data_IF_083790203489
#
_entry.id   IF_083790203489
#
_cell.length_a   1.000
_cell.length_b   1.000
_cell.length_c   1.000
_cell.angle_alpha   90.00
_cell.angle_beta   90.00
_cell.angle_gamma   90.00
#
_symmetry.space_group_name_H-M   'P 1'
#
loop_
_entity.id
_entity.type
_entity.pdbx_description
1 polymer ?
#
# COMPACT_ATOMS: atom_id res chain seq x y z
N UNK A 1 13.37 5.24 -5.87
CA UNK A 1 14.15 4.34 -4.79
C UNK A 1 13.48 2.95 -5.91
N UNK A 2 11.87 2.52 -6.16
CA UNK A 2 11.65 1.43 -6.82
C UNK A 2 12.23 1.49 -8.03
N UNK A 3 12.24 2.18 -9.22
CA UNK A 3 12.68 2.66 -10.22
C UNK A 3 14.17 2.16 -10.22
N UNK A 4 14.99 2.40 -9.45
CA UNK A 4 16.78 1.62 -9.36
C UNK A 4 16.80 0.70 -9.19
N UNK A 5 15.80 -0.31 -8.85
CA UNK A 5 15.61 -1.43 -8.79
C UNK A 5 14.96 -2.33 -10.36
N UNK A 6 14.51 -1.33 -10.59
CA UNK A 6 13.57 -2.22 -12.24
C UNK A 6 12.38 -2.60 -12.10
N UNK A 7 12.17 -1.98 -11.01
CA UNK A 7 10.47 -2.47 -10.25
C UNK A 7 9.49 -1.41 -10.92
N UNK A 8 8.31 -1.81 -11.73
CA UNK A 8 7.24 -1.24 -12.39
C UNK A 8 6.63 -0.55 -11.27
N UNK A 9 6.07 0.30 -11.01
CA UNK A 9 5.53 0.92 -10.11
C UNK A 9 4.58 2.53 -10.27
N UNK A 10 3.36 2.60 -10.01
CA UNK A 10 2.44 3.60 -9.93
C UNK A 10 2.45 4.33 -8.65
N UNK A 11 2.66 5.69 -8.60
CA UNK A 11 1.98 6.39 -7.20
C UNK A 11 1.14 6.91 -6.70
N UNK A 12 0.31 6.79 -5.90
CA UNK A 12 -0.82 7.02 -5.66
C UNK A 12 -2.12 6.86 -6.97
N UNK A 13 -1.71 5.52 -7.50
CA UNK A 13 -2.40 5.37 -8.90
C UNK A 13 -4.39 5.31 -8.70
N UNK A 14 -4.67 5.35 -7.68
CA UNK A 14 -6.26 4.50 -7.35
C UNK A 14 -6.80 5.13 -5.82
N UNK A 15 -7.51 5.55 -5.70
CA UNK A 15 -8.19 6.15 -4.40
C UNK A 15 -9.79 5.40 -3.92
N UNK A 16 -9.27 4.58 -2.68
CA UNK A 16 -10.53 3.48 -2.34
C UNK A 16 -11.52 4.11 -1.66
N UNK A 17 -12.69 4.20 -2.35
CA UNK A 17 -14.24 4.43 -0.98
C UNK A 17 -14.12 3.52 -0.20
N UNK A 18 -14.30 4.20 1.37
CA UNK A 18 -13.83 2.78 2.27
C UNK A 18 -15.49 3.03 2.65
N UNK A 19 -15.98 4.07 2.41
CA UNK A 19 -17.12 4.38 3.55
C UNK A 19 -18.01 5.81 2.75
N UNK A 20 -19.35 5.77 2.33
CA UNK A 20 -20.29 6.59 2.26
C UNK A 20 -21.05 6.63 2.65
N UNK A 21 -22.17 8.04 2.72
CA UNK A 21 -23.69 8.26 3.49
C UNK A 21 -24.19 8.01 2.85
N UNK A 22 -25.37 8.39 3.07
CA UNK A 22 -26.79 8.26 2.88
C UNK A 22 -27.23 8.75 1.21
N UNK A 23 -26.27 9.56 1.08
CA UNK A 23 -26.40 11.09 -0.21
C UNK A 23 -25.47 10.77 -1.38
N UNK A 24 -24.61 9.00 -0.86
CA UNK A 24 -23.12 8.82 -1.81
C UNK A 24 -22.13 9.85 -1.79
N UNK A 25 -22.05 10.92 -0.19
CA UNK A 25 -20.77 11.57 -0.59
C UNK A 25 -19.73 10.86 0.14
N UNK A 26 -18.33 10.67 -0.16
CA UNK A 26 -17.82 9.87 0.65
C UNK A 26 -17.29 10.54 2.11
N UNK A 27 -16.89 9.66 3.00
CA UNK A 27 -16.68 9.99 4.44
C UNK A 27 -15.30 9.38 4.50
N UNK A 28 -15.35 8.21 3.84
CA UNK A 28 -14.27 7.85 4.43
C UNK A 28 -13.48 7.67 2.59
N UNK A 29 -12.22 7.30 3.03
CA UNK A 29 -11.01 7.09 1.63
C UNK A 29 -9.60 6.88 2.32
N UNK A 30 -9.33 5.80 1.15
CA UNK A 30 -7.74 5.45 1.21
C UNK A 30 -7.04 5.46 -0.36
N UNK A 31 -6.05 5.83 -0.08
CA UNK A 31 -4.94 5.92 -1.10
C UNK A 31 -3.59 5.25 -0.86
N UNK A 32 -3.26 3.93 -1.00
CA UNK A 32 -2.11 3.55 -0.76
C UNK A 32 -1.10 4.05 -1.88
N UNK A 33 0.59 4.38 -1.28
CA UNK A 33 1.05 4.72 -1.47
C UNK A 33 1.73 4.41 -3.00
N UNK A 34 2.02 3.28 -2.98
CA UNK A 34 2.31 2.49 -4.38
C UNK A 34 1.67 1.77 -5.21
N UNK A 35 1.49 1.20 -6.21
CA UNK A 35 0.67 -0.29 -6.76
C UNK A 35 2.13 -0.71 -7.78
N UNK A 36 2.68 -2.13 -7.33
CA UNK A 36 3.58 -3.08 -8.46
C UNK A 36 2.94 -3.52 -9.16
N UNK A 37 2.99 -2.94 -10.26
CA UNK A 37 2.03 -3.06 -11.58
C UNK A 37 2.31 -4.70 -11.98
N UNK A 38 3.46 -5.35 -12.17
CA UNK A 38 3.19 -6.43 -12.11
C UNK A 38 3.43 -7.87 -11.03
N UNK A 39 2.77 -7.38 -10.00
CA UNK A 39 2.70 -8.13 -8.85
C UNK A 39 1.39 -8.33 -8.30
N UNK A 40 0.67 -6.87 -8.94
CA UNK A 40 -0.92 -6.83 -8.76
C UNK A 40 -0.85 -6.30 -7.37
N UNK A 41 -0.39 -5.59 -6.96
CA UNK A 41 0.24 -5.41 -5.24
C UNK A 41 0.12 -4.05 -4.67
N UNK A 42 -0.88 -3.59 -4.36
CA UNK A 42 -0.63 -2.17 -3.40
C UNK A 42 0.09 -2.62 -2.28
N UNK A 43 0.63 -1.12 -1.65
CA UNK A 43 1.85 -1.24 -0.78
C UNK A 43 1.04 0.73 0.20
N UNK A 44 1.02 -0.07 1.54
CA UNK A 44 0.98 1.31 2.13
C UNK A 44 2.28 1.37 2.92
N UNK A 45 3.04 2.17 3.09
CA UNK A 45 4.01 3.05 3.50
C UNK A 45 3.81 3.10 5.30
N UNK A 46 4.22 3.28 6.48
CA UNK A 46 4.20 3.48 7.28
C UNK A 46 5.27 3.85 8.54
N UNK A 47 4.91 4.15 9.90
CA UNK A 47 6.24 4.60 10.57
C UNK A 47 5.86 3.85 11.66
N UNK A 48 6.69 3.78 12.54
CA UNK A 48 6.37 2.58 14.04
C UNK A 48 5.66 3.26 14.81
N UNK A 49 4.59 4.30 14.94
CA UNK A 49 4.26 4.81 15.76
C UNK A 49 2.83 3.96 16.04
N UNK A 50 2.46 3.48 16.82
CA UNK A 50 1.35 2.66 16.84
C UNK A 50 0.12 2.85 16.78
N UNK A 51 -0.25 4.44 17.37
CA UNK A 51 -1.64 4.93 16.73
C UNK A 51 -1.71 5.21 15.41
N UNK A 52 -0.58 5.04 14.65
CA UNK A 52 -1.01 5.23 13.11
C UNK A 52 -1.18 3.95 12.50
N UNK A 53 -0.20 2.74 12.94
CA UNK A 53 -0.23 1.70 12.54
C UNK A 53 -1.93 1.15 12.79
N UNK A 54 -2.78 1.28 13.88
CA UNK A 54 -3.63 0.87 14.21
C UNK A 54 -4.72 1.53 13.08
N UNK A 55 -4.58 2.69 13.09
CA UNK A 55 -5.84 3.55 12.03
C UNK A 55 -5.53 2.85 10.55
N UNK A 56 -4.32 2.83 10.36
CA UNK A 56 -4.40 2.65 9.03
C UNK A 56 -4.34 0.82 9.04
N UNK A 57 -4.15 0.10 9.78
CA UNK A 57 -4.55 -1.35 9.92
C UNK A 57 -6.30 -1.36 9.70
N UNK A 58 -7.23 -0.57 10.29
CA UNK A 58 -8.83 0.11 10.26
C UNK A 58 -9.06 -0.37 9.01
N UNK A 59 -8.12 0.56 8.23
CA UNK A 59 -8.64 1.04 6.74
C UNK A 59 -8.39 -0.19 6.29
N UNK A 60 -7.78 -1.07 5.95
CA UNK A 60 -6.89 -1.84 5.53
C UNK A 60 -7.85 -2.96 5.59
N UNK A 61 -8.35 -3.41 6.65
CA UNK A 61 -10.08 -4.03 6.84
C UNK A 61 -11.08 -3.49 6.17
N UNK A 62 -11.02 -2.30 5.99
CA UNK A 62 -12.15 -2.15 5.60
C UNK A 62 -12.56 -2.02 3.80
N UNK A 63 -10.96 -1.96 3.56
CA UNK A 63 -10.91 -2.03 2.27
C UNK A 63 -10.82 -3.59 1.75
N UNK A 64 -10.34 -4.74 2.35
CA UNK A 64 -10.71 -5.87 2.45
C UNK A 64 -11.78 -6.48 1.99
N UNK A 65 -12.68 -5.87 3.37
CA UNK A 65 -14.01 -6.14 3.27
C UNK A 65 -14.90 -5.73 2.09
N UNK A 66 -14.86 -4.51 1.43
CA UNK A 66 -15.40 -3.79 0.10
C UNK A 66 -14.87 -4.08 -0.83
N UNK A 67 -13.78 -4.57 -1.06
CA UNK A 67 -12.94 -4.81 -2.16
C UNK A 67 -11.83 -6.27 -2.05
N UNK A 68 -12.69 -7.44 -1.83
CA UNK A 68 -11.85 -8.51 -1.22
C UNK A 68 -11.11 -9.19 -2.56
N UNK A 69 -11.40 -8.22 -3.96
CA UNK A 69 -9.92 -8.97 -4.52
C UNK A 69 -8.61 -8.05 -4.15
N UNK A 70 -8.79 -7.11 -3.87
CA UNK A 70 -7.95 -6.16 -3.89
C UNK A 70 -6.50 -6.71 -3.10
N UNK A 71 -5.33 -6.83 -3.44
CA UNK A 71 -4.20 -7.19 -2.73
C UNK A 71 -3.24 -6.24 -2.37
N UNK A 72 -2.72 -5.79 -1.10
CA UNK A 72 -2.34 -4.80 -0.50
C UNK A 72 -1.90 -5.33 0.90
N UNK A 73 -0.82 -4.63 0.98
CA UNK A 73 0.02 -4.78 2.31
C UNK A 73 0.51 -3.80 2.67
N UNK A 74 0.99 -3.69 4.40
CA UNK A 74 1.61 -2.69 5.09
C UNK A 74 2.92 -2.84 5.36
N UNK A 75 3.61 -2.22 5.02
CA UNK A 75 5.24 -1.91 5.37
C UNK A 75 5.57 -1.07 6.23
N UNK A 76 6.23 -1.32 6.71
CA UNK A 76 7.20 -0.02 7.50
C UNK A 76 8.18 0.30 6.68
N UNK A 77 8.62 1.15 6.81
CA UNK A 77 9.97 2.21 6.16
C UNK A 77 10.96 0.97 5.84
N UNK A 78 11.49 0.71 7.15
CA UNK A 78 12.42 0.07 7.35
C UNK A 78 12.28 -1.51 6.13
N UNK A 79 11.05 -1.96 6.02
CA UNK A 79 10.83 -2.95 5.79
C UNK A 79 10.79 -3.48 4.33
N UNK A 80 10.93 -2.13 3.40
CA UNK A 80 10.75 -1.73 2.12
C UNK A 80 12.35 -1.46 2.35
N UNK A 81 13.24 -0.94 2.70
CA UNK A 81 14.39 -0.68 2.70
C UNK A 81 15.00 -2.28 2.44
N UNK A 82 15.15 -2.96 3.51
CA UNK A 82 15.00 -4.27 3.36
C UNK A 82 15.07 -5.32 2.07
N UNK A 83 13.88 -4.67 1.65
CA UNK A 83 13.46 -5.35 0.43
C UNK A 83 14.24 -4.83 -1.08
N UNK A 84 14.47 -3.66 -1.13
CA UNK A 84 15.40 -2.87 -1.60
C UNK A 84 16.42 -3.62 -2.05
N UNK A 85 17.40 -3.72 -0.77
CA UNK A 85 18.30 -4.54 -0.37
C UNK A 85 18.43 -5.96 -0.84
N UNK A 86 17.30 -6.98 -0.67
CA UNK A 86 17.51 -7.92 -1.34
C UNK A 86 17.36 -8.03 -3.19
N UNK A 87 16.43 -7.26 -3.66
CA UNK A 87 16.81 -7.36 -4.53
C UNK A 87 17.44 -7.15 -5.74
N UNK A 88 18.70 -5.82 -4.76
CA UNK A 88 19.81 -5.25 -5.29
C UNK A 88 21.07 -6.50 -5.02
N UNK A 89 20.62 -7.47 -3.86
CA UNK A 89 21.64 -8.44 -4.14
C UNK A 89 21.88 -9.29 -5.34
N UNK A 90 20.07 -9.72 -5.60
CA UNK A 90 19.52 -10.73 -6.36
C UNK A 90 20.25 -10.23 -7.86
N UNK A 91 20.20 -8.96 -7.80
CA UNK A 91 20.87 -8.11 -9.48
C UNK A 91 22.00 -8.38 -9.47
N UNK A 92 22.88 -8.33 -8.33
CA UNK A 92 24.43 -8.28 -8.25
C UNK A 92 24.82 -9.67 -8.17
N UNK A 93 24.32 -10.81 -7.72
CA UNK A 93 24.13 -12.15 -8.33
C UNK A 93 24.35 -12.98 -9.76
#
# INVERSE_FOLDING_TARGET
MLDYYGISWLYEPTTFVLEEDEEGRVREAFAPDFYLTEQGLYIELTFMKQSLVTRKNRKLRKLRERYPDVKIKLFYKRDLERLAQHFRLDLAS
#
